data_IF_227467015201
#
_entry.id   IF_227467015201
#
_cell.length_a   1.000
_cell.length_b   1.000
_cell.length_c   1.000
_cell.angle_alpha   90.00
_cell.angle_beta   90.00
_cell.angle_gamma   90.00
#
_symmetry.space_group_name_H-M   'P 1'
#
loop_
_entity.id
_entity.type
_entity.pdbx_description
1 polymer ?
#
# COMPACT_ATOMS: atom_id res chain seq x y z
N UNK A 1 -9.81 9.83 -5.67
CA UNK A 1 -9.46 9.82 -6.44
C UNK A 1 -8.16 8.70 -5.80
N UNK A 2 -7.24 8.38 -5.22
CA UNK A 2 -6.05 8.23 -4.70
C UNK A 2 -6.89 6.41 -5.07
N UNK A 3 -8.03 5.93 -3.79
CA UNK A 3 -8.21 4.80 -3.79
C UNK A 3 -8.62 3.93 -5.27
N UNK A 4 -8.84 4.70 -6.11
CA UNK A 4 -9.07 4.20 -7.50
C UNK A 4 -7.55 3.85 -8.32
N UNK A 5 -6.38 4.56 -7.82
CA UNK A 5 -5.05 4.25 -8.33
C UNK A 5 -4.01 3.43 -7.55
N UNK A 6 -4.32 3.39 -6.53
CA UNK A 6 -3.36 2.75 -5.19
C UNK A 6 -4.08 1.85 -4.40
N UNK A 7 -3.33 0.20 -4.40
CA UNK A 7 -3.91 -0.65 -3.59
C UNK A 7 -2.85 -0.66 -2.61
N UNK A 8 -3.40 -0.88 -0.89
CA UNK A 8 -3.18 -1.21 0.14
C UNK A 8 -2.75 -2.21 0.33
N UNK A 9 -1.32 -2.65 1.04
CA UNK A 9 -0.71 -4.04 1.41
C UNK A 9 -1.39 -4.15 2.57
N UNK A 10 -1.84 -5.31 3.31
CA UNK A 10 -1.24 -5.68 5.16
C UNK A 10 -0.21 -5.32 5.56
N UNK A 11 0.83 -5.28 4.85
CA UNK A 11 2.41 -5.10 5.03
C UNK A 11 2.82 -3.61 4.95
N UNK A 12 2.03 -2.58 4.83
CA UNK A 12 2.45 -1.54 4.96
C UNK A 12 2.74 -0.99 3.32
N UNK A 13 2.89 -1.69 2.25
CA UNK A 13 3.02 -1.72 1.02
C UNK A 13 1.78 -0.77 0.17
N UNK A 14 1.99 -0.27 -0.61
CA UNK A 14 1.48 0.22 -1.71
C UNK A 14 1.55 0.04 -3.23
N UNK A 15 0.82 -0.68 -3.79
CA UNK A 15 0.66 -1.02 -5.12
C UNK A 15 0.06 0.25 -6.16
N UNK A 16 0.69 0.51 -7.39
CA UNK A 16 0.48 1.01 -8.28
C UNK A 16 -0.01 0.14 -10.05
N UNK A 17 -0.72 0.49 -10.46
CA UNK A 17 -0.16 0.37 -12.18
C UNK A 17 1.39 0.81 -12.68
N UNK A 18 1.61 0.59 -13.77
CA UNK A 18 2.68 1.21 -14.57
C UNK A 18 2.14 2.54 -14.93
N UNK A 19 2.21 3.92 -15.34
CA UNK A 19 1.94 5.11 -15.86
C UNK A 19 1.74 4.68 -17.51
N UNK A 20 0.76 5.19 -17.88
CA UNK A 20 0.46 5.09 -19.63
C UNK A 20 0.62 3.85 -19.74
N UNK A 21 0.29 2.47 -19.12
CA UNK A 21 -0.20 1.46 -19.76
C UNK A 21 -1.04 1.07 -20.70
N UNK A 22 -1.99 1.77 -20.83
CA UNK A 22 -3.16 2.04 -22.05
C UNK A 22 -2.81 3.23 -22.83
N UNK A 23 -1.81 4.12 -22.85
CA UNK A 23 -1.57 4.77 -24.27
C UNK A 23 -0.35 5.04 -24.72
N UNK A 24 -1.36 4.74 -26.59
CA UNK A 24 0.21 4.89 -27.55
C UNK A 24 0.55 3.46 -27.41
N UNK A 25 -0.05 2.47 -27.30
CA UNK A 25 0.47 1.15 -27.21
C UNK A 25 1.30 0.75 -28.50
N UNK A 26 0.53 1.20 -29.76
CA UNK A 26 0.92 0.84 -30.73
C UNK A 26 2.58 1.42 -31.22
N UNK A 27 2.66 2.53 -30.80
CA UNK A 27 4.35 3.02 -31.02
C UNK A 27 4.83 2.25 -30.16
N UNK A 28 4.60 1.60 -29.37
CA UNK A 28 5.67 1.09 -28.17
C UNK A 28 6.70 0.02 -28.31
N UNK A 29 7.95 0.06 -28.08
CA UNK A 29 8.63 -1.70 -27.86
C UNK A 29 7.50 -2.36 -27.17
N UNK A 30 8.15 -3.80 -27.14
CA UNK A 30 7.76 -4.95 -26.96
C UNK A 30 7.64 -4.96 -25.44
N UNK A 31 9.07 -5.11 -25.51
CA UNK A 31 9.20 -5.06 -23.67
C UNK A 31 8.73 -3.96 -22.59
N UNK A 32 7.94 -2.72 -23.15
CA UNK A 32 7.27 -1.79 -22.68
C UNK A 32 6.14 -2.37 -22.67
N UNK A 33 5.56 -2.94 -23.72
CA UNK A 33 4.13 -3.58 -23.17
C UNK A 33 4.12 -4.14 -22.65
N UNK A 34 5.36 -5.36 -22.22
CA UNK A 34 5.01 -6.42 -21.49
C UNK A 34 4.74 -5.83 -19.73
N UNK A 35 6.20 -4.78 -19.69
CA UNK A 35 6.82 -4.19 -18.50
C UNK A 35 5.59 -3.54 -17.69
N UNK A 36 4.89 -2.78 -18.68
CA UNK A 36 3.71 -1.77 -17.88
C UNK A 36 2.43 -2.83 -17.69
N UNK A 37 2.26 -4.20 -18.00
CA UNK A 37 1.24 -5.21 -17.34
C UNK A 37 1.50 -5.51 -16.23
N UNK A 38 2.88 -5.37 -15.72
CA UNK A 38 3.10 -5.35 -14.40
C UNK A 38 2.73 -4.41 -12.97
N UNK A 39 2.10 -4.73 -12.06
CA UNK A 39 2.62 -4.39 -10.75
C UNK A 39 3.37 -3.52 -10.12
N UNK A 40 4.04 -2.08 -9.92
CA UNK A 40 4.45 -1.70 -9.43
C UNK A 40 4.57 -1.34 -7.69
N UNK A 41 5.57 -1.80 -6.63
CA UNK A 41 5.58 -1.09 -5.55
C UNK A 41 5.78 -0.07 -5.50
N UNK A 42 5.48 0.98 -4.68
CA UNK A 42 5.39 2.38 -4.36
C UNK A 42 6.94 2.59 -3.72
N UNK A 43 7.63 3.84 -3.70
CA UNK A 43 8.53 4.36 -2.95
C UNK A 43 8.45 4.22 -1.30
N UNK A 44 9.17 4.25 -0.35
CA UNK A 44 8.95 4.70 0.78
C UNK A 44 8.19 5.63 1.27
N UNK A 45 9.04 6.90 0.26
CA UNK A 45 8.06 8.24 0.62
C UNK A 45 7.24 8.70 0.21
N UNK A 46 6.95 8.06 -1.15
CA UNK A 46 5.55 7.76 -1.69
C UNK A 46 4.32 6.91 -0.50
N UNK A 47 4.78 6.24 -0.16
CA UNK A 47 3.90 4.99 1.00
C UNK A 47 3.77 6.23 2.13
N UNK A 48 4.32 6.70 2.92
CA UNK A 48 4.32 7.96 4.21
C UNK A 48 3.42 9.25 3.53
N UNK A 49 3.40 9.69 1.97
CA UNK A 49 2.73 10.25 1.83
C UNK A 49 1.33 9.72 1.66
N UNK A 50 1.08 8.77 1.13
CA UNK A 50 -0.22 7.87 1.26
C UNK A 50 -0.58 7.48 1.95
N UNK A 51 -0.58 7.37 3.33
CA UNK A 51 -0.59 6.66 4.62
C UNK A 51 -1.36 8.11 5.50
N UNK A 52 -0.59 9.35 5.35
CA UNK A 52 -1.32 10.64 5.60
C UNK A 52 -2.20 11.17 4.64
N UNK A 53 -2.40 11.02 3.65
CA UNK A 53 -3.36 11.28 3.10
C UNK A 53 -4.69 10.67 2.97
N UNK A 54 -4.46 9.20 3.42
CA UNK A 54 -5.80 8.15 3.84
C UNK A 54 -6.65 7.88 4.94
N UNK A 55 -7.55 7.96 4.86
CA UNK A 55 -8.37 7.53 6.38
C UNK A 55 -8.29 6.40 6.95
N UNK A 56 -8.02 6.44 8.48
CA UNK A 56 -7.97 5.15 9.17
C UNK A 56 -8.82 4.04 8.83
N UNK A 57 -9.55 4.20 8.41
CA UNK A 57 -10.50 2.95 7.62
C UNK A 57 -9.76 2.29 6.95
N UNK A 58 -9.22 2.65 5.72
CA UNK A 58 -8.48 2.11 4.53
C UNK A 58 -7.11 1.54 5.12
N UNK A 59 -6.68 2.16 6.34
CA UNK A 59 -5.33 1.41 6.66
C UNK A 59 -5.69 0.46 7.63
N UNK A 60 -6.88 0.17 7.74
CA UNK A 60 -7.12 -1.39 8.50
C UNK A 60 -7.23 -2.77 7.42
N UNK A 61 -6.82 -3.95 7.90
CA UNK A 61 -6.51 -4.94 7.34
C UNK A 61 -8.10 -5.82 6.95
N UNK A 62 -8.13 -5.44 5.70
CA UNK A 62 -9.75 -6.13 5.37
C UNK A 62 -9.21 -7.73 4.74
N UNK A 63 -10.21 -8.63 4.75
CA UNK A 63 -9.66 -9.91 4.78
C UNK A 63 -10.67 -10.19 3.59
N UNK A 64 -11.14 -10.15 2.33
CA UNK A 64 -11.98 -10.12 1.25
C UNK A 64 -11.92 -12.10 0.98
N UNK A 65 -13.19 -12.48 1.03
CA UNK A 65 -13.09 -13.85 0.55
C UNK A 65 -12.76 -13.79 -1.43
N UNK A 66 -11.68 -14.48 -1.54
CA UNK A 66 -10.59 -14.67 -2.87
C UNK A 66 -9.88 -13.42 -3.44
N UNK A 67 -9.27 -13.16 -2.43
CA UNK A 67 -8.34 -11.85 -2.78
C UNK A 67 -6.99 -11.96 -3.33
N UNK A 68 -6.91 -12.40 -4.96
CA UNK A 68 -5.46 -12.35 -5.00
C UNK A 68 -4.29 -12.35 -4.60
N UNK A 69 -4.29 -11.04 -3.71
CA UNK A 69 -3.56 -10.28 -3.40
C UNK A 69 -3.12 -11.12 -1.71
N UNK A 70 -4.19 -11.88 -1.04
CA UNK A 70 -4.01 -12.15 0.20
C UNK A 70 -2.44 -12.58 0.51
N UNK A 71 -1.93 -13.43 -0.28
CA UNK A 71 -0.60 -13.69 -0.22
C UNK A 71 0.51 -12.84 -0.17
N UNK A 72 0.56 -11.86 -0.59
CA UNK A 72 1.29 -10.67 -0.62
C UNK A 72 0.99 -9.52 0.64
N UNK A 73 0.26 -10.01 1.70
CA UNK A 73 0.13 -9.09 2.64
C UNK A 73 0.45 -9.59 4.10
N UNK A 74 1.40 -10.72 3.94
CA UNK A 74 2.55 -11.00 5.18
C UNK A 74 3.83 -10.92 4.32
N UNK A 75 4.95 -10.49 5.05
CA UNK A 75 6.12 -10.89 4.33
C UNK A 75 6.93 -11.94 5.08
N UNK A 76 7.49 -12.73 3.90
CA UNK A 76 8.29 -13.96 4.58
C UNK A 76 9.42 -13.97 4.04
N UNK A 77 10.52 -14.15 5.27
CA UNK A 77 12.05 -14.98 4.93
C UNK A 77 12.50 -13.38 4.56
N UNK A 78 12.15 -12.61 6.18
CA UNK A 78 13.41 -11.23 6.54
C UNK A 78 13.61 -11.28 7.67
N UNK A 79 14.88 -12.22 7.73
CA UNK A 79 15.33 -12.52 9.15
C UNK A 79 15.91 -11.56 9.57
N UNK A 80 16.01 -10.28 9.31
CA UNK A 80 16.65 -9.12 10.05
C UNK A 80 15.74 -8.42 11.01
N UNK A 81 15.65 -8.14 12.29
CA UNK A 81 14.64 -7.79 12.85
C UNK A 81 15.83 -6.18 12.62
N UNK A 82 15.05 -5.56 11.86
CA UNK A 82 15.45 -4.01 11.91
C UNK A 82 14.66 -3.45 13.08
N UNK A 83 15.66 -3.58 14.05
CA UNK A 83 16.01 -3.00 15.30
C UNK A 83 16.49 -2.08 15.82
N UNK A 84 16.45 -0.83 16.37
CA UNK A 84 17.49 -0.45 17.20
C UNK A 84 18.62 -1.09 17.88
N UNK A 85 19.74 -0.56 18.21
CA UNK A 85 20.38 -0.92 19.56
C UNK A 85 19.56 -1.50 20.72
N UNK A 86 18.61 -0.54 20.49
CA UNK A 86 17.51 -1.11 22.10
C UNK A 86 16.79 -1.79 21.67
N UNK A 87 16.90 -2.98 20.82
CA UNK A 87 15.38 -3.59 20.45
C UNK A 87 13.96 -3.29 20.21
N UNK A 88 14.01 -2.11 19.77
CA UNK A 88 13.05 -1.12 19.88
C UNK A 88 12.90 -1.76 18.22
N UNK A 89 11.76 -1.88 17.47
CA UNK A 89 11.29 -1.88 16.06
C UNK A 89 11.74 -0.52 15.13
N UNK A 90 12.64 -0.46 14.68
CA UNK A 90 13.17 0.53 14.10
C UNK A 90 11.79 0.90 13.00
N UNK A 91 10.84 0.06 12.33
CA UNK A 91 10.02 -0.09 11.72
C UNK A 91 8.65 -0.81 11.46
N UNK A 92 8.24 -0.64 13.19
CA UNK A 92 6.81 -0.73 12.85
C UNK A 92 6.57 0.27 12.65
N UNK A 93 6.20 0.77 11.32
CA UNK A 93 5.73 2.26 11.62
C UNK A 93 4.13 2.07 11.97
N UNK A 94 4.34 2.60 13.17
CA UNK A 94 3.12 3.54 14.29
C UNK A 94 1.99 2.86 13.68
N UNK A 95 1.32 2.11 13.71
CA UNK A 95 0.16 1.68 13.15
C UNK A 95 -0.73 2.72 14.51
N UNK A 96 -1.23 3.91 13.56
CA UNK A 96 -2.11 5.03 13.56
C UNK A 96 -3.70 4.23 13.34
N UNK A 97 -3.33 3.56 14.86
CA UNK A 97 -4.87 3.25 15.39
C UNK A 97 -5.27 3.87 16.02
N UNK A 98 -5.88 5.16 15.32
CA UNK A 98 -6.39 5.77 15.57
C UNK A 98 -7.76 4.64 15.94
N UNK A 99 -7.96 5.13 17.55
CA UNK A 99 -9.21 4.41 17.76
C UNK A 99 -10.41 4.41 17.15
N UNK A 100 -10.88 3.09 16.79
CA UNK A 100 -12.77 3.36 15.60
C UNK A 100 -13.33 4.58 15.81
N UNK A 101 -13.49 4.81 17.29
CA UNK A 101 -13.86 6.11 18.33
C UNK A 101 -14.00 6.94 17.65
N UNK A 102 -12.23 7.64 17.14
CA UNK A 102 -12.22 9.09 17.05
C UNK A 102 -12.40 8.99 15.35
N UNK A 103 -12.31 8.20 15.15
CA UNK A 103 -12.29 7.77 12.96
C UNK A 103 -13.62 8.15 12.51
N UNK A 104 -14.74 7.78 13.53
CA UNK A 104 -16.17 7.55 13.42
C UNK A 104 -16.45 8.96 13.57
N UNK A 105 -16.60 9.68 14.61
CA UNK A 105 -16.30 11.37 15.02
C UNK A 105 -16.37 12.25 13.90
N UNK A 106 -15.18 11.60 13.05
CA UNK A 106 -14.99 12.47 11.90
C UNK A 106 -15.60 12.10 10.35
N UNK A 107 -16.60 11.00 10.53
CA UNK A 107 -17.45 10.52 9.37
C UNK A 107 -18.92 11.27 10.13
N UNK A 108 -19.16 11.19 11.23
CA UNK A 108 -20.61 11.94 11.45
C UNK A 108 -20.60 12.77 11.76
N UNK A 109 -19.94 13.57 11.38
CA UNK A 109 -19.82 15.62 11.58
C UNK A 109 -20.04 15.94 9.87
N UNK A 110 -20.61 15.28 8.98
CA UNK A 110 -20.35 15.92 7.59
C UNK A 110 -21.77 15.28 7.10
#
# INVERSE_FOLDING_TARGET
>A
MLRKRFKRLGNGMWIRAHRGKNKLRYMKDDKFLETSLYYETCTKEECEMLDKMMTPYWLRRHHYPNDPYAAYHVRHGIDAPRVDDKGKMLREREKILLDDTTADRYFRDR
#
